data_IF_755032760037
#
_entry.id   IF_755032760037
#
_cell.length_a   1.000
_cell.length_b   1.000
_cell.length_c   1.000
_cell.angle_alpha   90.00
_cell.angle_beta   90.00
_cell.angle_gamma   90.00
#
_symmetry.space_group_name_H-M   'P 1'
#
loop_
_entity.id
_entity.type
_entity.pdbx_description
1 polymer ?
#
# COMPACT_ATOMS: atom_id res chain seq x y z
N UNK A 1 -23.71 6.07 -2.61
CA UNK A 1 -23.42 5.05 -1.46
C UNK A 1 -22.16 4.38 -1.94
N UNK A 2 -21.42 4.81 -1.33
CA UNK A 2 -19.65 5.34 -1.43
C UNK A 2 -19.15 3.88 -1.66
N UNK A 3 -18.82 3.87 -3.13
CA UNK A 3 -17.56 2.45 -3.37
C UNK A 3 -17.25 2.24 -2.41
N UNK A 4 -17.37 1.54 -1.36
CA UNK A 4 -16.43 0.85 -0.20
C UNK A 4 -15.13 0.25 -0.94
N UNK A 5 -14.01 0.94 -1.89
CA UNK A 5 -12.83 0.47 -2.24
C UNK A 5 -11.74 -0.20 -1.58
N UNK A 6 -11.66 -1.11 -1.45
CA UNK A 6 -10.88 -2.04 -1.24
C UNK A 6 -9.31 -1.67 -1.37
N UNK A 7 -8.80 -1.09 0.04
CA UNK A 7 -7.35 -0.77 -0.77
C UNK A 7 -6.24 -1.81 0.18
N UNK A 8 -5.18 -2.07 -0.80
CA UNK A 8 -3.72 -3.10 -0.29
C UNK A 8 -2.79 -2.48 -0.35
N UNK A 9 -2.47 -2.71 0.93
CA UNK A 9 -0.59 -2.09 1.09
C UNK A 9 0.12 -3.47 1.25
N UNK A 10 1.23 -3.31 0.91
CA UNK A 10 1.77 -4.41 0.04
C UNK A 10 3.58 -3.56 0.70
N UNK A 11 3.62 -4.33 1.70
CA UNK A 11 4.83 -3.59 2.30
C UNK A 11 5.11 -4.72 4.09
N UNK A 12 6.73 -4.50 4.24
CA UNK A 12 7.46 -5.00 5.33
C UNK A 12 6.46 -5.05 6.36
N UNK A 13 5.91 -5.62 7.67
CA UNK A 13 5.55 -5.41 8.62
C UNK A 13 6.35 -4.74 9.65
N UNK A 14 5.60 -3.75 10.29
CA UNK A 14 5.75 -2.77 11.41
C UNK A 14 5.24 -2.60 12.83
N UNK A 15 5.80 -2.78 13.93
CA UNK A 15 4.54 -2.37 15.25
C UNK A 15 3.72 -1.00 15.35
N UNK A 16 4.28 -0.13 14.53
CA UNK A 16 3.67 1.13 13.93
C UNK A 16 2.72 1.12 12.75
N UNK A 17 3.13 0.06 11.83
CA UNK A 17 2.28 0.17 11.19
C UNK A 17 0.65 0.03 11.28
N UNK A 18 1.12 -1.80 11.94
CA UNK A 18 -0.01 -2.03 12.52
C UNK A 18 -1.25 -1.42 13.30
N UNK A 19 -0.82 -0.78 14.21
CA UNK A 19 -1.27 0.58 15.48
C UNK A 19 -1.78 1.14 13.96
N UNK A 20 -1.50 1.94 13.17
CA UNK A 20 -1.81 3.29 12.02
C UNK A 20 -3.21 2.44 11.12
N UNK A 21 -2.99 1.52 11.08
CA UNK A 21 -3.76 0.68 9.63
C UNK A 21 -5.03 -0.05 11.10
N UNK A 22 -5.10 -0.34 12.41
CA UNK A 22 -5.77 -1.26 13.20
C UNK A 22 -7.09 0.52 13.23
N UNK A 23 -6.05 2.01 13.90
CA UNK A 23 -6.49 3.06 14.01
C UNK A 23 -7.44 3.65 12.77
N UNK A 24 -7.00 3.41 11.43
CA UNK A 24 -7.53 3.98 10.70
C UNK A 24 -8.74 2.75 10.14
N UNK A 25 -8.70 1.62 9.73
CA UNK A 25 -9.66 0.67 9.87
C UNK A 25 -10.77 1.00 10.56
N UNK A 26 -11.02 1.55 12.15
CA UNK A 26 -12.16 2.03 13.02
C UNK A 26 -12.65 3.10 12.69
N UNK A 27 -12.30 3.86 11.77
CA UNK A 27 -13.05 5.15 11.70
C UNK A 27 -13.23 5.43 9.95
N UNK A 28 -12.50 4.36 9.34
CA UNK A 28 -12.74 4.66 7.52
C UNK A 28 -12.72 3.42 6.66
N UNK A 29 -12.95 3.16 5.63
CA UNK A 29 -13.25 1.99 4.83
C UNK A 29 -12.06 1.00 5.35
N UNK A 30 -11.48 -0.24 4.94
CA UNK A 30 -10.65 -1.13 5.00
C UNK A 30 -10.02 -1.18 4.38
N UNK A 31 -8.38 -0.89 4.98
CA UNK A 31 -7.23 -1.35 4.27
C UNK A 31 -6.55 -2.66 5.02
N UNK A 32 -6.38 -3.78 3.96
CA UNK A 32 -5.62 -4.81 4.19
C UNK A 32 -4.29 -4.44 3.43
N UNK A 33 -3.34 -5.51 4.74
CA UNK A 33 -1.82 -5.07 4.93
C UNK A 33 -1.41 -6.44 4.17
N UNK A 34 -0.80 -6.43 3.10
CA UNK A 34 -0.18 -8.02 2.43
C UNK A 34 1.56 -7.68 3.00
N UNK A 35 1.81 -8.82 3.58
CA UNK A 35 3.14 -8.69 3.96
C UNK A 35 4.43 -8.89 2.58
N UNK A 36 5.33 -7.48 2.13
CA UNK A 36 5.76 -7.95 0.97
C UNK A 36 7.28 -7.86 1.45
N UNK A 37 8.18 -8.73 2.01
CA UNK A 37 9.57 -8.42 2.63
C UNK A 37 10.71 -8.23 1.33
N UNK A 38 10.65 -8.64 -0.09
CA UNK A 38 11.59 -8.88 -1.03
C UNK A 38 12.02 -7.43 -1.34
N UNK A 39 11.09 -6.48 -1.11
CA UNK A 39 11.36 -4.82 -1.11
C UNK A 39 11.10 -4.12 0.29
N UNK A 40 11.92 -3.01 -0.07
CA UNK A 40 11.39 -1.74 1.20
C UNK A 40 10.30 -0.71 0.75
N UNK A 41 10.02 -0.89 -0.49
CA UNK A 41 9.07 -0.53 -1.61
C UNK A 41 7.95 -0.48 -1.08
N UNK A 42 7.05 0.15 -1.12
CA UNK A 42 5.39 -0.30 -0.46
C UNK A 42 4.90 0.06 -1.70
N UNK A 43 3.84 -0.74 -2.42
CA UNK A 43 2.68 -0.65 -2.91
C UNK A 43 1.20 -0.69 -2.44
N UNK A 44 0.65 0.45 -2.85
CA UNK A 44 -0.86 1.07 -2.25
C UNK A 44 -2.09 0.21 -4.09
N UNK A 45 -2.52 -0.85 -3.42
CA UNK A 45 -3.53 -1.28 -4.73
C UNK A 45 -5.29 -0.61 -4.36
N UNK A 46 -5.82 0.23 -5.18
CA UNK A 46 -6.80 0.77 -4.88
C UNK A 46 -7.73 -0.34 -5.82
N UNK A 47 -8.97 -0.98 -5.61
CA UNK A 47 -10.49 -1.45 -6.13
C UNK A 47 -9.50 -2.56 -7.26
N UNK A 48 -8.20 -3.29 -6.69
CA UNK A 48 -7.65 -3.81 -7.73
C UNK A 48 -6.95 -2.64 -9.27
N UNK A 49 -7.20 -1.31 -9.37
CA UNK A 49 -7.38 -0.69 -10.44
C UNK A 49 -6.51 0.52 -10.58
N UNK A 50 -6.11 0.71 -9.69
CA UNK A 50 -4.94 1.91 -9.15
C UNK A 50 -3.86 1.28 -8.31
N UNK A 51 -2.94 1.31 -9.22
CA UNK A 51 -1.46 0.94 -8.26
C UNK A 51 -0.44 2.40 -8.10
N UNK A 52 -0.35 2.38 -7.32
CA UNK A 52 0.47 3.34 -6.32
C UNK A 52 1.94 3.06 -5.90
N UNK A 53 2.74 3.36 -6.35
CA UNK A 53 4.34 3.02 -5.72
C UNK A 53 4.72 4.51 -4.96
N UNK A 54 5.35 3.53 -3.64
CA UNK A 54 5.94 4.04 -2.53
C UNK A 54 7.72 4.03 -2.30
N UNK A 55 8.48 4.51 -3.29
CA UNK A 55 9.75 4.24 -2.84
C UNK A 55 10.81 4.86 -1.36
N UNK A 56 9.93 5.17 -0.34
CA UNK A 56 10.71 5.83 0.63
C UNK A 56 9.97 4.94 1.45
N UNK A 57 10.94 5.92 3.00
CA UNK A 57 9.83 5.10 4.25
C UNK A 57 8.62 6.12 4.41
N UNK A 58 7.66 5.69 4.80
CA UNK A 58 6.22 6.74 5.69
C UNK A 58 7.09 7.55 6.62
N UNK A 59 8.03 7.01 7.17
CA UNK A 59 8.66 7.98 8.49
C UNK A 59 8.97 9.34 7.76
N UNK A 60 9.27 9.36 6.87
CA UNK A 60 10.03 10.35 6.39
C UNK A 60 9.10 11.11 5.08
N UNK A 61 7.95 10.80 4.84
CA UNK A 61 6.77 11.05 4.51
C UNK A 61 6.83 12.87 5.51
N UNK A 62 6.96 13.65 4.72
CA UNK A 62 6.56 15.10 5.06
C UNK A 62 7.68 16.32 5.48
N UNK A 63 9.18 14.81 6.09
CA UNK A 63 10.07 15.60 6.76
C UNK A 63 11.15 16.01 5.63
N UNK A 64 11.06 14.92 4.34
CA UNK A 64 12.04 15.38 3.32
C UNK A 64 11.22 15.36 1.58
N UNK A 65 11.88 15.37 0.86
CA UNK A 65 11.42 15.62 -0.43
C UNK A 65 10.81 13.70 -0.73
N UNK A 66 9.91 13.52 -0.90
CA UNK A 66 9.19 12.26 -1.00
C UNK A 66 8.27 12.37 -2.46
N UNK A 67 8.59 11.18 -3.27
CA UNK A 67 7.40 10.78 -4.40
C UNK A 67 6.83 9.64 -4.36
N UNK A 68 5.70 9.99 -4.68
CA UNK A 68 4.10 8.97 -4.83
C UNK A 68 4.40 8.85 -6.01
N UNK A 69 4.43 8.01 -6.88
CA UNK A 69 4.21 7.66 -8.19
C UNK A 69 2.88 6.31 -8.45
N UNK A 70 2.13 6.97 -9.05
CA UNK A 70 0.82 6.32 -9.83
C UNK A 70 1.56 5.61 -11.10
N UNK A 71 1.38 4.43 -11.23
CA UNK A 71 2.19 3.16 -12.17
C UNK A 71 1.45 3.06 -12.91
N UNK A 72 1.16 3.36 -14.69
CA UNK A 72 0.24 2.85 -15.52
C UNK A 72 0.29 1.51 -15.93
N UNK A 73 0.72 0.31 -15.12
CA UNK A 73 1.26 -0.63 -15.50
C UNK A 73 0.13 -2.24 -15.39
N UNK A 74 -0.47 -3.09 -16.10
CA UNK A 74 -1.65 -3.53 -15.57
C UNK A 74 -1.18 -4.53 -14.01
N UNK A 75 -2.57 -3.70 -13.28
CA UNK A 75 -2.31 -4.32 -12.36
C UNK A 75 -1.61 -5.52 -11.77
N UNK A 76 -3.10 -6.53 -12.69
CA UNK A 76 -2.91 -8.11 -12.61
C UNK A 76 -1.77 -8.65 -12.94
N UNK A 77 -0.65 -8.11 -13.86
CA UNK A 77 0.79 -8.15 -14.28
C UNK A 77 1.68 -8.07 -12.74
N UNK A 78 1.13 -7.01 -11.74
CA UNK A 78 2.08 -6.70 -10.73
C UNK A 78 1.45 -7.59 -9.29
N UNK A 79 -0.19 -7.69 -9.67
CA UNK A 79 -0.27 -8.81 -8.76
C UNK A 79 0.35 -9.81 -8.33
N UNK A 80 0.67 -10.52 -10.10
CA UNK A 80 1.37 -11.61 -10.08
C UNK A 80 2.72 -11.54 -9.46
N UNK A 81 3.19 -10.73 -9.89
CA UNK A 81 4.81 -10.21 -9.12
C UNK A 81 4.81 -10.46 -7.60
N UNK A 82 4.08 -9.66 -7.26
CA UNK A 82 3.74 -10.08 -5.91
C UNK A 82 3.51 -11.36 -5.23
N UNK A 83 2.61 -11.85 -5.49
CA UNK A 83 2.19 -13.36 -4.93
C UNK A 83 3.02 -14.50 -5.72
N UNK A 84 3.89 -14.44 -6.90
CA UNK A 84 4.68 -15.23 -6.78
C UNK A 84 6.09 -15.31 -6.69
N UNK A 85 6.21 -14.56 -5.60
CA UNK A 85 7.43 -14.14 -4.95
C UNK A 85 7.56 -15.34 -3.50
#
# INVERSE_FOLDING_TARGET
>A
MLDSGIATLYQVETKILNKAVKRYNSQYPLIEIEIFSDAHDRFLIIDETELYHIGASLKDLGKKWFAFSRMDIEVGTMLNILNNI
#
